data_IF_702886253165
#
_entry.id   IF_702886253165
#
_cell.length_a   1.000
_cell.length_b   1.000
_cell.length_c   1.000
_cell.angle_alpha   90.00
_cell.angle_beta   90.00
_cell.angle_gamma   90.00
#
_symmetry.space_group_name_H-M   'P 1'
#
loop_
_entity.id
_entity.type
_entity.pdbx_description
1 polymer ?
#
# COMPACT_ATOMS: atom_id res chain seq x y z
N UNK A 1 -0.57 -15.91 -10.33
CA UNK A 1 -0.25 -15.32 -9.33
C UNK A 1 -1.18 -13.52 -10.13
N UNK A 2 -1.41 -12.91 -9.05
CA UNK A 2 -2.41 -12.08 -9.56
C UNK A 2 -1.27 -10.88 -9.99
N UNK A 3 -2.06 -9.94 -11.28
CA UNK A 3 -1.07 -9.32 -12.03
C UNK A 3 -0.94 -8.03 -11.55
N UNK A 4 -0.32 -8.02 -10.68
CA UNK A 4 -0.46 -6.36 -9.77
C UNK A 4 0.41 -5.48 -10.41
N UNK A 5 0.07 -4.28 -10.85
CA UNK A 5 0.56 -3.36 -11.72
C UNK A 5 1.45 -2.06 -10.44
N UNK A 6 0.50 -2.04 -9.43
CA UNK A 6 1.57 -1.01 -8.23
C UNK A 6 0.65 -1.57 -6.92
N UNK A 7 1.50 -1.15 -6.19
CA UNK A 7 1.21 -0.84 -4.98
C UNK A 7 1.23 0.53 -4.00
N UNK A 8 0.15 1.47 -3.93
CA UNK A 8 0.69 2.67 -2.68
C UNK A 8 0.26 2.27 -1.76
N UNK A 9 1.17 2.81 -0.42
CA UNK A 9 0.64 2.82 0.86
C UNK A 9 0.39 4.34 1.48
N UNK A 10 -0.68 4.68 2.24
CA UNK A 10 -0.76 6.35 2.34
C UNK A 10 -1.57 6.01 3.67
N UNK A 11 -1.05 7.31 4.87
CA UNK A 11 -2.11 7.25 5.62
C UNK A 11 -3.71 8.37 5.23
N UNK A 12 -4.40 7.85 5.90
CA UNK A 12 -6.01 8.66 5.84
C UNK A 12 -5.98 9.43 7.01
N UNK A 13 -6.25 10.74 6.74
CA UNK A 13 -6.19 11.83 8.12
C UNK A 13 -7.81 11.49 8.54
N UNK A 14 -8.21 10.92 9.46
CA UNK A 14 -9.52 10.52 10.25
C UNK A 14 -9.56 11.83 11.20
N UNK A 15 -10.36 12.33 11.57
CA UNK A 15 -10.55 13.56 12.78
C UNK A 15 -10.05 13.29 14.26
N UNK A 16 -9.78 12.08 14.60
CA UNK A 16 -9.50 11.31 15.68
C UNK A 16 -8.26 9.89 15.19
N UNK A 17 -7.98 9.55 14.01
CA UNK A 17 -6.83 8.64 13.85
C UNK A 17 -6.18 8.68 12.79
N UNK A 18 -5.19 8.24 12.90
CA UNK A 18 -3.98 7.89 11.74
C UNK A 18 -4.19 6.41 11.24
N UNK A 19 -5.13 5.82 10.12
CA UNK A 19 -5.22 4.69 9.41
C UNK A 19 -4.39 5.00 8.76
N UNK A 20 -3.61 3.54 8.47
CA UNK A 20 -2.77 3.30 7.25
C UNK A 20 -3.56 2.45 6.12
N UNK A 21 -3.49 2.81 4.87
CA UNK A 21 -4.16 2.53 3.76
C UNK A 21 -3.36 1.95 2.82
N UNK A 22 -4.06 1.04 2.10
CA UNK A 22 -3.01 0.55 1.01
C UNK A 22 -4.08 0.33 -0.14
N UNK A 23 -3.74 0.52 -1.40
CA UNK A 23 -4.06 0.37 -3.00
C UNK A 23 -3.45 -0.35 -3.94
N UNK A 24 -4.27 -1.80 -4.22
CA UNK A 24 -3.51 -2.43 -5.25
C UNK A 24 -4.00 -2.12 -6.59
N UNK A 25 -3.33 -1.61 -7.33
CA UNK A 25 -3.87 -1.70 -8.53
C UNK A 25 -3.74 -3.31 -9.60
N UNK A 26 -4.36 -3.79 -9.88
CA UNK A 26 -4.42 -5.13 -10.70
C UNK A 26 -4.45 -4.67 -12.16
N UNK A 27 -3.43 -5.53 -13.06
CA UNK A 27 -3.20 -5.01 -14.90
C UNK A 27 -4.86 -5.12 -15.63
N UNK A 28 -6.14 -5.92 -14.66
CA UNK A 28 -7.86 -5.71 -15.18
C UNK A 28 -7.99 -4.18 -15.20
N UNK A 29 -7.43 -3.05 -14.57
CA UNK A 29 -7.66 -1.78 -14.32
C UNK A 29 -8.74 -1.82 -12.59
N UNK A 30 -8.96 -3.39 -12.13
CA UNK A 30 -9.63 -2.78 -10.80
C UNK A 30 -8.32 -2.40 -9.95
N UNK A 31 -8.88 -2.07 -8.92
CA UNK A 31 -8.32 -1.26 -7.65
C UNK A 31 -9.22 -1.80 -6.31
N UNK A 32 -8.09 -2.41 -5.79
CA UNK A 32 -8.12 -3.42 -4.70
C UNK A 32 -7.73 -1.82 -3.31
N UNK A 33 -8.71 -1.99 -2.10
CA UNK A 33 -8.31 -0.58 -1.11
C UNK A 33 -8.65 -1.75 0.39
N UNK A 34 -7.37 -1.31 0.51
CA UNK A 34 -7.16 -2.48 2.01
C UNK A 34 -7.13 -0.94 3.52
N UNK A 35 -7.40 -1.33 4.47
CA UNK A 35 -6.85 -0.27 5.96
C UNK A 35 -6.56 -1.41 6.56
N UNK A 36 -5.89 -0.75 7.42
CA UNK A 36 -5.06 -1.34 8.69
C UNK A 36 -5.76 -2.71 9.92
N UNK A 37 -7.10 -1.50 9.71
CA UNK A 37 -8.30 -2.58 10.84
C UNK A 37 -8.65 -3.25 9.97
N UNK A 38 -8.98 -3.76 8.87
CA UNK A 38 -9.48 -4.52 8.02
C UNK A 38 -9.17 -5.91 8.39
N UNK A 39 -9.71 -7.41 8.43
CA UNK A 39 -9.41 -8.30 8.25
C UNK A 39 -8.60 -8.92 7.47
N UNK A 40 -7.49 -9.72 7.68
CA UNK A 40 -6.55 -9.53 6.89
C UNK A 40 -5.72 -9.10 6.19
N UNK A 41 -5.34 -7.93 6.68
CA UNK A 41 -4.44 -6.52 6.77
C UNK A 41 -3.19 -7.20 6.89
N UNK A 42 -2.72 -7.82 7.74
CA UNK A 42 -1.32 -8.29 7.34
C UNK A 42 -0.89 -9.50 6.64
N UNK A 43 -1.73 -10.28 6.39
CA UNK A 43 -1.97 -11.35 5.57
C UNK A 43 -1.61 -10.78 3.81
N UNK A 44 -2.24 -9.92 3.51
CA UNK A 44 -2.49 -9.13 2.59
C UNK A 44 -0.96 -8.30 1.99
N UNK A 45 -0.52 -7.73 3.55
CA UNK A 45 0.93 -6.85 3.48
C UNK A 45 1.80 -7.95 3.19
N UNK A 46 1.97 -9.12 4.06
CA UNK A 46 3.05 -10.30 3.57
C UNK A 46 2.60 -10.97 2.79
N UNK A 47 1.50 -11.16 1.58
CA UNK A 47 1.68 -11.13 0.34
C UNK A 47 2.47 -10.25 -0.75
N UNK A 48 2.44 -8.99 -0.26
CA UNK A 48 2.52 -7.74 -1.33
C UNK A 48 4.03 -7.69 -1.45
N UNK A 49 4.99 -7.86 0.18
CA UNK A 49 5.70 -7.88 0.16
C UNK A 49 7.34 -8.86 0.02
N UNK A 50 6.60 -9.79 -0.91
CA UNK A 50 6.74 -10.63 -1.77
C UNK A 50 7.12 -10.55 -3.02
N UNK A 51 6.88 -9.63 -3.75
CA UNK A 51 6.99 -9.06 -4.81
C UNK A 51 8.01 -8.57 -5.40
N UNK A 52 8.56 -9.13 -6.48
CA UNK A 52 10.20 -8.70 -6.77
C UNK A 52 10.31 -7.41 -6.89
N UNK A 53 11.14 -6.46 -6.50
CA UNK A 53 11.09 -4.79 -6.35
C UNK A 53 10.14 -4.58 -5.46
N UNK A 54 9.70 -4.93 -4.54
CA UNK A 54 8.79 -3.93 -3.35
C UNK A 54 9.82 -3.47 -2.56
N UNK A 55 9.47 -2.10 -2.17
CA UNK A 55 10.27 -1.37 -0.87
C UNK A 55 9.71 -1.31 0.21
N UNK A 56 10.51 -2.34 0.75
CA UNK A 56 9.83 -2.88 2.32
C UNK A 56 10.52 -1.76 3.33
N UNK A 57 10.99 -1.00 2.99
CA UNK A 57 10.78 0.59 4.31
C UNK A 57 9.69 1.42 4.18
N UNK A 58 8.48 0.83 3.12
CA UNK A 58 7.73 1.62 2.71
C UNK A 58 7.07 2.49 4.14
N UNK A 59 6.87 1.66 5.21
CA UNK A 59 6.09 2.33 6.38
C UNK A 59 6.97 3.32 6.95
N UNK A 60 8.04 3.39 6.45
CA UNK A 60 8.78 4.64 7.24
C UNK A 60 8.39 5.71 6.87
N UNK A 61 8.69 5.71 4.90
CA UNK A 61 8.01 6.88 3.95
C UNK A 61 6.44 7.28 4.15
N UNK A 62 5.71 6.11 4.74
CA UNK A 62 4.13 6.78 5.01
C UNK A 62 3.79 7.34 6.59
N UNK A 63 5.25 7.24 7.58
CA UNK A 63 4.39 7.78 8.74
C UNK A 63 4.88 9.03 8.59
N UNK A 64 6.13 9.38 7.87
CA UNK A 64 6.38 10.76 7.96
C UNK A 64 6.24 11.58 6.81
N UNK A 65 6.08 12.94 7.12
CA UNK A 65 5.71 13.82 8.02
C UNK A 65 4.51 13.15 8.99
N UNK A 66 4.45 13.43 10.24
CA UNK A 66 3.21 13.33 11.03
C UNK A 66 2.13 14.51 10.44
N UNK A 67 1.31 13.84 10.67
CA UNK A 67 -0.10 15.00 10.36
C UNK A 67 -0.29 15.53 8.60
N UNK A 68 0.25 14.69 7.84
CA UNK A 68 0.19 15.02 6.57
C UNK A 68 0.32 13.71 5.69
N UNK A 69 -0.80 13.35 4.71
CA UNK A 69 -1.41 12.56 3.93
C UNK A 69 0.12 12.53 3.42
N UNK A 70 0.97 10.87 3.16
CA UNK A 70 2.07 10.55 2.48
C UNK A 70 1.61 9.45 2.02
N UNK A 71 1.25 9.75 0.62
CA UNK A 71 1.28 8.59 -0.47
C UNK A 71 2.86 8.07 -1.01
N UNK A 72 3.10 6.87 -0.67
CA UNK A 72 4.30 6.05 -1.09
C UNK A 72 4.25 5.28 -1.66
N UNK A 73 4.54 4.93 -3.25
CA UNK A 73 4.91 4.09 -3.79
C UNK A 73 5.44 3.05 -3.59
N UNK A 74 5.16 1.51 -3.02
CA UNK A 74 5.51 0.77 -2.44
C UNK A 74 6.47 -0.31 -3.89
N UNK A 75 5.33 -0.24 -4.67
CA UNK A 75 5.61 -1.08 -6.23
C UNK A 75 5.31 -0.38 -7.24
N UNK A 76 6.45 -0.72 -8.01
CA UNK A 76 5.46 -0.55 -9.63
C UNK A 76 6.04 -1.38 -10.62
N UNK A 77 5.28 -2.31 -11.02
CA UNK A 77 5.42 -3.31 -12.03
C UNK A 77 6.18 -2.45 -13.42
N UNK A 78 7.31 -2.26 -13.21
CA UNK A 78 8.34 -2.20 -14.79
C UNK A 78 7.59 -2.41 -16.16
N UNK A 79 7.32 -1.41 -16.94
CA UNK A 79 6.51 -2.01 -18.23
C UNK A 79 7.92 -3.33 -18.79
N UNK A 80 7.93 -4.37 -19.17
CA UNK A 80 8.77 -4.79 -20.07
C UNK A 80 8.32 -4.95 -21.61
#
# INVERSE_FOLDING_TARGET
>A
MADIQHVAFYKRDELTTDLMCCDIQMACGQTLWFHEEMPHWNDVVAQIELLEGFTQDWRSHVIHPPFAECRFMAYEKLAQ
#
